data_IF_518998058500
#
_entry.id   IF_518998058500
#
_cell.length_a   1.000
_cell.length_b   1.000
_cell.length_c   1.000
_cell.angle_alpha   90.00
_cell.angle_beta   90.00
_cell.angle_gamma   90.00
#
_symmetry.space_group_name_H-M   'P 1'
#
loop_
_entity.id
_entity.type
_entity.pdbx_description
1 polymer ?
#
# COMPACT_ATOMS: atom_id res chain seq x y z
N UNK A 1 -5.60 12.46 -19.95
CA UNK A 1 -5.87 11.44 -19.19
C UNK A 1 -4.72 11.76 -18.17
N UNK A 2 -4.87 12.02 -16.56
CA UNK A 2 -4.11 11.38 -15.59
C UNK A 2 -3.61 10.08 -15.26
N UNK A 3 -2.37 9.89 -15.64
CA UNK A 3 -1.52 8.78 -15.20
C UNK A 3 -1.87 8.26 -13.88
N UNK A 4 -2.00 7.13 -13.73
CA UNK A 4 -2.36 6.29 -12.76
C UNK A 4 -1.07 5.10 -12.01
N UNK A 5 -0.58 4.99 -11.05
CA UNK A 5 0.60 4.24 -10.45
C UNK A 5 -0.09 3.61 -9.17
N UNK A 6 -0.06 1.57 -9.87
CA UNK A 6 -0.38 0.85 -8.64
C UNK A 6 1.11 0.27 -8.15
N UNK A 7 1.40 0.82 -6.35
CA UNK A 7 2.43 1.12 -5.99
C UNK A 7 1.96 -0.13 -4.46
N UNK A 8 2.82 -0.90 -4.54
CA UNK A 8 2.55 -2.32 -3.64
C UNK A 8 3.62 -3.18 -2.63
N UNK A 9 3.19 -3.37 -1.47
CA UNK A 9 4.07 -4.28 -0.67
C UNK A 9 3.72 -5.43 -0.68
N UNK A 10 4.42 -6.44 -1.40
CA UNK A 10 3.99 -8.08 -0.50
C UNK A 10 5.05 -8.60 -0.12
N UNK A 11 4.98 -9.35 0.83
CA UNK A 11 5.96 -10.26 1.37
C UNK A 11 5.91 -11.41 1.45
N UNK A 12 4.05 -12.36 0.72
CA UNK A 12 4.21 -13.69 0.45
C UNK A 12 3.32 -13.60 -0.68
N UNK A 13 2.87 -12.43 -1.67
CA UNK A 13 2.96 -12.32 -3.14
C UNK A 13 1.10 -12.38 -3.43
N UNK A 14 0.21 -12.58 -2.11
CA UNK A 14 -1.15 -12.28 -2.09
C UNK A 14 -1.47 -10.98 -3.09
N UNK A 15 -0.99 -9.34 -2.25
CA UNK A 15 -1.15 -8.62 -2.37
C UNK A 15 -0.39 -8.07 -3.85
N UNK A 16 0.47 -8.29 -4.27
CA UNK A 16 1.16 -8.40 -5.72
C UNK A 16 -0.14 -8.76 -6.63
N UNK A 17 -0.69 -10.07 -6.59
CA UNK A 17 -1.23 -10.65 -7.52
C UNK A 17 -2.33 -9.54 -7.98
N UNK A 18 -3.30 -9.00 -6.67
CA UNK A 18 -4.25 -7.83 -6.85
C UNK A 18 -3.48 -6.81 -6.99
N UNK A 19 -2.66 -6.65 -7.14
CA UNK A 19 -2.07 -5.48 -7.71
C UNK A 19 -1.95 -5.09 -9.08
N UNK A 20 -1.69 -6.27 -9.55
CA UNK A 20 -0.65 -6.90 -11.02
C UNK A 20 -2.38 -7.10 -11.54
N UNK A 21 -3.19 -7.83 -10.96
CA UNK A 21 -4.92 -7.70 -11.62
C UNK A 21 -5.46 -6.21 -12.04
N UNK A 22 -5.55 -5.54 -10.92
CA UNK A 22 -5.63 -4.05 -10.84
C UNK A 22 -4.72 -3.16 -12.01
N UNK A 23 -3.69 -3.00 -12.22
CA UNK A 23 -2.89 -2.56 -13.20
C UNK A 23 -3.05 -2.89 -14.52
N UNK A 24 -3.37 -4.03 -14.71
CA UNK A 24 -3.65 -4.43 -16.00
C UNK A 24 -5.17 -4.23 -16.44
N UNK A 25 -6.06 -3.96 -15.43
CA UNK A 25 -7.47 -3.44 -16.26
C UNK A 25 -7.08 -2.03 -16.03
N UNK A 26 -6.56 -1.15 -15.37
CA UNK A 26 -6.50 0.35 -14.86
C UNK A 26 -5.67 0.76 -16.12
N UNK A 27 -4.47 -0.42 -16.88
CA UNK A 27 -3.66 0.10 -17.70
C UNK A 27 -2.46 0.77 -17.07
N UNK A 28 -2.49 0.90 -16.01
CA UNK A 28 -1.49 1.49 -14.60
C UNK A 28 0.18 1.09 -14.64
N UNK A 29 0.44 1.99 -14.60
CA UNK A 29 2.12 1.72 -14.26
C UNK A 29 2.37 0.60 -12.82
N UNK A 30 3.23 0.21 -12.28
CA UNK A 30 3.23 -0.76 -11.56
C UNK A 30 4.74 -0.80 -10.46
N UNK A 31 4.67 -0.15 -9.32
CA UNK A 31 6.05 0.05 -8.80
C UNK A 31 5.46 -1.27 -7.41
N UNK A 32 6.65 -2.34 -7.65
CA UNK A 32 7.08 -2.52 -6.22
C UNK A 32 7.82 -2.31 -5.11
N UNK A 33 7.06 -1.96 -4.26
CA UNK A 33 7.84 -1.27 -3.04
C UNK A 33 8.99 -3.00 -2.47
N UNK A 34 9.96 -2.91 -2.77
CA UNK A 34 10.60 -3.94 -2.74
C UNK A 34 11.70 -3.77 -1.31
N UNK A 35 11.83 -4.06 -0.08
CA UNK A 35 12.60 -3.94 1.13
C UNK A 35 14.17 -4.03 0.46
N UNK A 36 15.22 -3.59 0.62
CA UNK A 36 16.66 -3.63 0.72
C UNK A 36 17.15 -5.29 1.37
N UNK A 37 16.37 -5.90 2.44
CA UNK A 37 16.85 -6.85 2.73
C UNK A 37 15.63 -7.38 2.70
N UNK A 38 15.39 -8.50 1.93
CA UNK A 38 13.84 -9.41 2.01
C UNK A 38 13.81 -10.09 3.54
N UNK A 39 11.89 -10.34 3.53
CA UNK A 39 11.64 -10.52 4.83
C UNK A 39 11.94 -12.30 4.53
N UNK A 40 12.08 -12.75 5.22
CA UNK A 40 12.12 -14.23 5.65
C UNK A 40 10.62 -14.91 6.61
N UNK A 41 10.68 -16.00 6.30
CA UNK A 41 9.81 -16.56 6.96
C UNK A 41 9.91 -16.45 8.45
N UNK A 42 11.34 -16.57 9.21
CA UNK A 42 11.47 -16.51 10.65
C UNK A 42 11.56 -14.25 11.34
N UNK A 43 11.28 -13.77 9.98
CA UNK A 43 11.22 -12.41 10.06
C UNK A 43 9.96 -11.81 9.78
N UNK A 44 8.79 -12.94 9.06
CA UNK A 44 7.38 -12.58 9.31
C UNK A 44 6.27 -13.79 10.50
N UNK A 45 7.22 -14.41 11.12
CA UNK A 45 6.87 -15.49 12.45
C UNK A 45 6.10 -14.39 13.17
N UNK A 46 4.78 -13.68 13.29
CA UNK A 46 3.68 -12.82 14.07
C UNK A 46 3.90 -13.56 15.69
N UNK A 47 3.77 -14.98 15.84
CA UNK A 47 4.09 -15.51 17.23
C UNK A 47 5.40 -14.90 17.79
N UNK A 48 6.75 -14.85 17.28
CA UNK A 48 8.13 -14.49 17.83
C UNK A 48 7.88 -12.99 17.67
N UNK A 49 7.88 -12.73 19.41
CA UNK A 49 8.10 -11.43 19.98
C UNK A 49 9.37 -10.86 18.99
N UNK A 50 10.15 -11.44 18.96
CA UNK A 50 11.48 -10.79 18.48
C UNK A 50 12.04 -11.07 16.96
N UNK A 51 10.62 -11.39 15.81
CA UNK A 51 10.85 -11.38 14.32
C UNK A 51 10.64 -9.92 14.35
N UNK A 52 11.63 -9.81 13.14
CA UNK A 52 11.53 -8.67 12.69
C UNK A 52 10.77 -7.99 12.27
N UNK A 53 9.31 -8.23 11.84
CA UNK A 53 7.90 -7.90 11.64
C UNK A 53 7.48 -7.43 12.85
N UNK A 54 7.41 -8.49 13.66
CA UNK A 54 6.90 -7.91 15.05
C UNK A 54 7.54 -6.82 16.04
N UNK A 55 8.92 -6.72 15.91
CA UNK A 55 9.93 -5.30 16.40
C UNK A 55 9.46 -3.72 15.53
N UNK A 56 9.36 -4.15 14.30
CA UNK A 56 9.38 -2.95 13.18
C UNK A 56 7.77 -2.63 13.14
N UNK A 57 6.71 -3.23 13.81
CA UNK A 57 5.43 -2.84 13.90
C UNK A 57 5.15 -2.30 15.47
N UNK A 58 6.17 -2.86 16.32
CA UNK A 58 5.93 -2.40 17.47
C UNK A 58 6.45 -0.90 18.19
N UNK A 59 7.21 -0.65 16.68
CA UNK A 59 7.92 0.93 16.67
C UNK A 59 7.52 1.45 15.49
N UNK A 60 6.43 2.73 15.76
CA UNK A 60 5.96 3.65 14.54
C UNK A 60 6.50 4.25 13.92
N UNK A 61 7.74 4.82 14.52
CA UNK A 61 8.97 5.19 13.52
C UNK A 61 9.99 4.25 13.16
N UNK A 62 9.88 3.18 12.91
CA UNK A 62 10.65 2.40 11.80
C UNK A 62 10.26 2.95 10.86
N UNK A 63 11.50 2.62 10.18
CA UNK A 63 11.87 2.73 8.59
C UNK A 63 12.41 1.54 7.74
N UNK A 64 12.22 0.85 7.42
CA UNK A 64 12.97 -0.37 6.44
C UNK A 64 13.56 0.03 5.78
N UNK A 65 14.85 0.47 5.06
CA UNK A 65 15.00 0.88 3.64
C UNK A 65 14.07 0.02 2.32
N UNK A 66 14.19 0.81 1.35
CA UNK A 66 13.76 0.38 0.43
C UNK A 66 14.83 -0.44 -0.75
N UNK A 67 14.79 -1.41 -1.71
CA UNK A 67 15.90 -1.51 -2.58
C UNK A 67 16.42 -0.65 -3.61
N UNK A 68 14.87 0.28 -4.07
CA UNK A 68 14.65 1.37 -5.06
C UNK A 68 14.13 2.40 -4.45
N UNK A 69 14.38 3.61 -5.19
CA UNK A 69 14.02 4.78 -4.82
C UNK A 69 12.78 5.25 -5.46
N UNK A 70 11.65 5.68 -4.72
CA UNK A 70 10.40 6.22 -5.33
C UNK A 70 10.46 6.42 -7.12
N UNK A 71 9.45 6.08 -7.89
CA UNK A 71 9.97 7.17 -9.27
C UNK A 71 9.30 8.45 -9.14
N UNK A 72 9.74 9.18 -10.07
CA UNK A 72 9.05 10.21 -10.16
C UNK A 72 7.69 10.88 -10.33
N UNK A 73 6.96 10.92 -9.22
CA UNK A 73 5.70 11.11 -9.25
C UNK A 73 4.76 12.03 -10.29
N UNK A 74 5.95 13.09 -10.48
CA UNK A 74 4.85 14.44 -11.39
C UNK A 74 4.19 14.05 -12.18
N UNK A 75 4.03 13.16 -13.18
CA UNK A 75 3.24 12.46 -13.94
C UNK A 75 2.04 11.82 -13.70
N UNK A 76 1.82 11.24 -12.43
CA UNK A 76 0.41 10.67 -11.66
C UNK A 76 0.14 11.68 -10.83
N UNK A 77 -1.14 11.33 -11.65
CA UNK A 77 -2.46 12.06 -10.12
C UNK A 77 -2.77 10.50 -9.24
N UNK A 78 -2.88 9.85 -9.59
CA UNK A 78 -3.91 8.96 -8.83
C UNK A 78 -2.61 8.00 -8.24
N UNK A 79 -2.49 7.41 -7.06
CA UNK A 79 -1.36 6.24 -6.36
C UNK A 79 -3.03 5.48 -6.09
N UNK A 80 -2.59 3.88 -7.18
CA UNK A 80 -3.47 3.08 -5.97
C UNK A 80 -2.22 2.38 -4.89
N UNK A 81 -2.66 2.42 -3.71
CA UNK A 81 -1.60 1.68 -2.78
C UNK A 81 -2.02 0.44 -2.50
N UNK A 82 -1.51 -0.86 -2.39
CA UNK A 82 -1.76 -1.97 -1.92
C UNK A 82 -0.84 -2.49 -0.47
N UNK A 83 -0.84 -2.79 0.22
CA UNK A 83 -0.19 -3.46 1.29
C UNK A 83 -1.59 -4.90 2.02
N UNK A 84 -0.45 -5.73 2.65
CA UNK A 84 -0.98 -6.77 3.53
C UNK A 84 -1.17 -5.90 4.88
N UNK A 85 -2.58 -6.07 5.35
CA UNK A 85 -2.61 -5.80 7.09
C UNK A 85 -1.87 -6.39 8.06
N UNK A 86 -0.50 -5.72 8.96
CA UNK A 86 0.55 -6.17 9.74
C UNK A 86 -0.21 -5.72 11.16
N UNK A 87 -0.11 -6.31 12.19
CA UNK A 87 -0.63 -5.85 13.67
C UNK A 87 -1.43 -4.61 13.62
N UNK A 88 -2.75 -4.50 12.38
CA UNK A 88 -3.68 -3.81 12.81
C UNK A 88 -3.46 -2.15 11.72
N UNK A 89 -2.06 -2.35 11.28
CA UNK A 89 -2.40 -1.42 10.37
C UNK A 89 -0.88 -1.73 8.88
N UNK A 90 -0.82 -0.81 8.23
CA UNK A 90 0.14 -1.18 6.87
C UNK A 90 1.28 -1.31 7.93
N UNK A 91 2.02 -2.20 6.65
CA UNK A 91 3.94 -2.61 7.44
C UNK A 91 4.67 -1.30 7.20
N UNK A 92 5.77 -1.54 8.02
CA UNK A 92 6.55 -0.10 8.32
C UNK A 92 7.61 0.55 6.77
N UNK A 93 7.63 -0.63 6.25
CA UNK A 93 8.02 -0.26 4.46
C UNK A 93 7.08 0.82 3.66
N UNK A 94 6.23 0.60 3.90
CA UNK A 94 5.23 1.52 3.50
C UNK A 94 5.14 2.79 3.86
N UNK A 95 5.27 3.27 5.12
CA UNK A 95 5.36 4.10 5.81
C UNK A 95 7.02 4.96 5.11
N UNK A 96 7.98 4.33 4.94
CA UNK A 96 8.78 4.78 4.50
C UNK A 96 9.05 4.90 2.78
N UNK A 97 8.00 4.03 2.09
CA UNK A 97 7.38 4.85 0.83
C UNK A 97 7.12 6.09 0.73
N UNK A 98 5.78 6.51 2.01
CA UNK A 98 5.27 7.63 1.87
C UNK A 98 5.88 8.47 2.28
N UNK A 99 6.97 8.56 2.90
CA UNK A 99 7.59 9.66 3.50
C UNK A 99 8.81 9.64 2.41
N UNK A 100 9.06 9.01 1.01
CA UNK A 100 9.80 9.56 0.51
C UNK A 100 9.79 9.81 -1.11
N UNK A 101 8.69 10.44 -1.14
CA UNK A 101 8.09 11.04 -1.99
C UNK A 101 7.58 12.04 -1.88
N UNK A 102 7.02 13.14 -2.65
CA UNK A 102 5.94 14.35 -2.58
C UNK A 102 4.55 13.82 -3.76
N UNK A 103 3.72 13.94 -2.67
CA UNK A 103 2.18 13.17 -2.48
C UNK A 103 1.03 14.58 -2.98
N UNK A 104 1.86 15.38 -2.72
CA UNK A 104 1.06 16.81 -3.06
C UNK A 104 0.68 17.09 -4.00
N UNK A 105 -1.02 17.56 -4.58
CA UNK A 105 -2.33 17.22 -5.27
C UNK A 105 -2.60 16.07 -5.95
N UNK A 106 -1.74 14.91 -5.28
CA UNK A 106 -2.12 13.39 -5.29
C UNK A 106 -3.03 12.75 -4.62
N UNK A 107 -3.97 12.07 -5.64
CA UNK A 107 -5.10 10.60 -4.84
C UNK A 107 -4.58 9.54 -4.67
N UNK A 108 -4.62 9.24 -3.45
CA UNK A 108 -4.25 8.39 -2.91
C UNK A 108 -5.25 6.80 -2.67
N UNK A 109 -5.19 5.43 -3.26
CA UNK A 109 -6.21 4.69 -2.97
C UNK A 109 -5.87 3.81 -2.30
N UNK A 110 -6.16 3.21 -0.82
CA UNK A 110 -5.57 2.68 -0.48
C UNK A 110 -5.95 1.15 -0.52
N UNK A 111 -5.68 0.26 -0.74
CA UNK A 111 -6.34 -1.35 -0.68
C UNK A 111 -5.68 -2.41 0.20
N UNK A 112 -5.91 -3.38 1.00
CA UNK A 112 -5.32 -4.21 1.79
C UNK A 112 -5.85 -5.73 1.67
N UNK A 113 -5.10 -6.39 1.79
CA UNK A 113 -5.18 -7.81 2.13
C UNK A 113 -4.85 -8.28 3.44
N UNK A 114 -5.61 -9.10 4.37
CA UNK A 114 -5.52 -9.88 5.43
C UNK A 114 -6.32 -11.02 5.65
N UNK A 115 -5.95 -11.56 7.02
CA UNK A 115 -6.72 -12.91 7.37
C UNK A 115 -7.85 -12.52 7.99
N UNK A 116 -8.89 -10.99 7.77
CA UNK A 116 -9.76 -10.91 8.44
C UNK A 116 -9.90 -9.35 8.72
N UNK A 117 -8.66 -8.90 9.03
CA UNK A 117 -9.03 -7.44 9.60
C UNK A 117 -8.91 -6.38 8.59
N UNK A 118 -10.15 -5.69 8.66
CA UNK A 118 -10.19 -4.06 7.77
C UNK A 118 -8.92 -3.03 8.08
N UNK A 119 -9.11 -1.87 7.16
CA UNK A 119 -8.34 -1.38 7.19
C UNK A 119 -8.21 0.17 8.67
N UNK A 120 -9.18 -0.37 9.33
CA UNK A 120 -9.25 0.52 10.29
C UNK A 120 -8.93 2.36 10.43
N UNK A 121 -7.72 2.68 11.15
CA UNK A 121 -7.26 3.80 10.93
C UNK A 121 -5.83 3.80 10.27
N UNK A 122 -5.77 2.72 9.51
CA UNK A 122 -4.52 2.78 8.49
C UNK A 122 -4.83 4.50 7.42
N UNK A 123 -5.77 4.31 6.77
CA UNK A 123 -6.16 5.56 6.03
C UNK A 123 -6.21 7.15 6.51
N UNK A 124 -6.88 7.01 7.52
CA UNK A 124 -5.87 8.12 8.75
C UNK A 124 -4.10 8.41 8.90
N UNK A 125 -3.95 7.50 8.77
CA UNK A 125 -2.21 7.16 9.25
C UNK A 125 -1.33 7.82 8.10
N UNK A 126 -1.99 6.89 6.61
CA UNK A 126 -1.64 7.30 5.54
C UNK A 126 -1.69 9.02 5.25
N UNK A 127 -2.54 9.16 5.27
CA UNK A 127 -3.21 11.29 5.59
C UNK A 127 -2.09 11.77 6.32
N UNK A 128 -1.84 11.22 7.35
CA UNK A 128 -1.22 11.99 8.22
C UNK A 128 0.89 11.92 7.78
N UNK A 129 0.99 10.77 7.02
CA UNK A 129 2.27 10.92 6.55
C UNK A 129 2.43 11.34 5.44
N UNK A 130 1.49 11.51 4.35
CA UNK A 130 1.53 12.43 3.00
C UNK A 130 1.29 13.78 3.40
N UNK A 131 1.01 14.68 4.10
CA UNK A 131 0.60 15.52 4.41
C UNK A 131 -0.65 16.07 4.22
N UNK A 132 -1.89 17.14 4.28
CA UNK A 132 -2.75 17.47 4.07
C UNK A 132 -3.22 18.23 2.17
N UNK A 133 -2.21 17.95 1.15
CA UNK A 133 -2.23 18.41 0.07
C UNK A 133 -2.22 17.16 -0.73
N UNK A 134 -2.37 16.16 -0.93
CA UNK A 134 -2.57 14.76 -0.77
C UNK A 134 -4.24 14.44 -0.35
N UNK A 135 -4.94 13.68 -0.91
CA UNK A 135 -6.07 13.35 -1.13
C UNK A 135 -6.00 11.64 -0.56
N UNK A 136 -6.34 11.41 0.36
CA UNK A 136 -6.35 9.95 0.81
C UNK A 136 -7.94 9.31 0.56
N UNK A 137 -8.37 8.56 -0.27
CA UNK A 137 -9.26 8.16 0.06
C UNK A 137 -9.97 6.93 0.85
N UNK A 138 -11.26 6.37 0.86
CA UNK A 138 -11.64 5.74 1.62
C UNK A 138 -11.15 4.25 1.38
N UNK A 139 -9.89 3.69 1.72
CA UNK A 139 -9.47 2.43 1.87
C UNK A 139 -10.46 0.95 1.67
N UNK A 140 -9.94 0.14 0.86
CA UNK A 140 -10.90 -1.11 0.91
C UNK A 140 -9.95 -2.20 1.43
N UNK A 141 -10.32 -3.72 1.74
CA UNK A 141 -10.03 -4.54 2.05
C UNK A 141 -10.49 -5.78 0.73
N UNK A 142 -9.23 -6.33 0.35
CA UNK A 142 -9.62 -7.04 -0.95
C UNK A 142 -9.16 -8.46 -0.49
N UNK A 143 -10.05 -9.39 -0.53
CA UNK A 143 -10.06 -10.86 -0.77
C UNK A 143 -11.25 -11.63 0.06
N UNK A 144 -10.91 -12.92 -0.62
CA UNK A 144 -12.12 -13.96 -0.37
C UNK A 144 -13.74 -13.35 -0.94
N UNK A 145 -14.34 -12.58 -1.07
CA UNK A 145 -15.54 -12.29 -1.89
C UNK A 145 -15.48 -11.20 -2.85
N UNK A 146 -14.29 -10.14 -2.59
CA UNK A 146 -14.29 -8.98 -3.67
C UNK A 146 -13.86 -9.11 -4.81
N UNK A 147 -14.48 -9.19 -5.84
CA UNK A 147 -14.23 -9.46 -6.82
C UNK A 147 -13.67 -8.43 -8.05
N UNK A 148 -13.14 -8.76 -8.94
CA UNK A 148 -12.43 -7.66 -10.05
C UNK A 148 -13.12 -6.65 -10.43
N UNK A 149 -14.44 -7.44 -10.58
CA UNK A 149 -15.75 -6.14 -10.82
C UNK A 149 -16.17 -5.27 -9.95
N UNK A 150 -16.38 -5.59 -8.64
CA UNK A 150 -15.92 -4.57 -7.62
C UNK A 150 -15.17 -3.76 -7.16
N UNK A 151 -13.88 -4.14 -7.73
CA UNK A 151 -12.80 -2.81 -7.39
C UNK A 151 -12.93 -2.11 -8.47
N UNK A 152 -12.92 -2.55 -10.28
CA UNK A 152 -13.40 -1.67 -10.74
C UNK A 152 -14.30 -0.43 -10.50
N UNK A 153 -15.65 -1.28 -10.13
CA UNK A 153 -17.36 -0.36 -9.40
C UNK A 153 -16.21 0.57 -8.60
N UNK A 154 -15.56 0.45 -7.38
CA UNK A 154 -15.14 1.42 -6.70
C UNK A 154 -14.03 2.50 -7.26
N UNK A 155 -12.75 1.38 -8.13
CA UNK A 155 -12.24 2.76 -8.60
C UNK A 155 -12.93 3.98 -9.58
N UNK A 156 -13.57 3.34 -10.19
CA UNK A 156 -14.92 4.22 -11.38
C UNK A 156 -15.39 5.59 -10.22
N UNK A 157 -15.80 5.20 -9.02
CA UNK A 157 -16.40 6.01 -8.14
C UNK A 157 -15.61 6.95 -7.66
N UNK A 158 -14.07 6.97 -7.76
CA UNK A 158 -13.04 8.08 -7.74
C UNK A 158 -12.88 8.67 -9.17
N UNK A 159 -12.93 8.18 -10.19
CA UNK A 159 -12.62 9.05 -11.50
C UNK A 159 -13.42 10.27 -11.56
N UNK A 160 -14.55 10.31 -10.78
CA UNK A 160 -15.57 11.60 -11.20
C UNK A 160 -14.89 12.33 -10.01
N UNK A 161 -13.62 12.97 -9.70
CA UNK A 161 -13.23 13.87 -8.96
C UNK A 161 -12.05 14.62 -9.71
#
# INVERSE_FOLDING_TARGET
MSKTLVAFFSATGTTKKIAEDIAGEEHADVFAITPEKPYTEADLNWKDKSARSTVEMADPNCRPAMAESVPDLSSYQTIILGFPIWWGREPSIVDTFLTSADFSGKIIIPFCTSGGSGMARTCERIQNLVGKDARVMEGRRVGGEVSMKDLKLWFDGFQQW
#
